data_IF_096058972928
#
_entry.id   IF_096058972928
#
_cell.length_a   1.000
_cell.length_b   1.000
_cell.length_c   1.000
_cell.angle_alpha   90.00
_cell.angle_beta   90.00
_cell.angle_gamma   90.00
#
_symmetry.space_group_name_H-M   'P 1'
#
loop_
_entity.id
_entity.type
_entity.pdbx_description
1 polymer ?
#
# COMPACT_ATOMS: atom_id res chain seq x y z
N UNK A 1 21.97 6.56 3.84
CA UNK A 1 20.91 6.59 2.61
C UNK A 1 19.45 6.54 3.36
N UNK A 2 19.01 7.34 2.42
CA UNK A 2 17.32 7.80 3.10
C UNK A 2 16.50 6.91 3.21
N UNK A 3 15.45 5.86 3.93
CA UNK A 3 14.75 5.33 3.78
C UNK A 3 13.89 5.91 2.40
N UNK A 4 13.04 4.68 1.76
CA UNK A 4 12.16 4.84 0.66
C UNK A 4 10.87 4.29 1.46
N UNK A 5 9.89 5.59 1.25
CA UNK A 5 8.39 4.60 1.70
C UNK A 5 7.59 5.29 0.69
N UNK A 6 6.34 4.32 0.10
CA UNK A 6 5.13 4.63 -0.29
C UNK A 6 3.81 4.49 0.60
N UNK A 7 3.06 5.43 0.19
CA UNK A 7 1.79 5.40 1.28
C UNK A 7 0.95 5.06 0.39
N UNK A 8 0.06 4.17 0.78
CA UNK A 8 -1.69 4.67 0.70
C UNK A 8 -2.98 5.17 1.12
N UNK A 9 -3.59 5.82 1.04
CA UNK A 9 -4.67 6.39 1.84
C UNK A 9 -5.81 6.02 1.98
N UNK A 10 -7.06 6.01 2.07
CA UNK A 10 -8.45 5.68 1.91
C UNK A 10 -8.92 6.42 3.06
N UNK A 11 -10.35 6.57 2.99
CA UNK A 11 -11.33 7.08 3.86
C UNK A 11 -11.23 6.37 4.78
N UNK A 12 -10.90 5.00 5.21
CA UNK A 12 -11.06 4.33 6.40
C UNK A 12 -9.95 3.34 6.84
N UNK A 13 -8.47 3.60 6.38
CA UNK A 13 -7.32 3.01 6.39
C UNK A 13 -6.42 3.93 5.49
N UNK A 14 -4.37 3.86 6.24
CA UNK A 14 -3.94 4.14 5.94
C UNK A 14 -2.40 3.33 5.62
N UNK A 15 -2.05 3.17 4.97
CA UNK A 15 -0.67 1.70 4.58
C UNK A 15 0.50 2.48 4.20
N UNK A 16 1.27 2.47 5.02
CA UNK A 16 2.76 2.50 4.73
C UNK A 16 3.97 1.48 4.58
N UNK A 17 4.22 1.31 3.16
CA UNK A 17 5.35 0.41 3.39
C UNK A 17 6.88 0.91 2.88
N UNK A 18 7.73 0.26 4.04
CA UNK A 18 9.30 0.78 3.66
C UNK A 18 9.97 0.01 2.87
N UNK A 19 10.53 0.61 1.50
CA UNK A 19 11.17 -0.46 0.92
C UNK A 19 12.13 -0.83 0.77
N UNK A 20 13.09 -2.04 0.56
CA UNK A 20 14.16 -2.53 1.28
C UNK A 20 14.21 -3.45 2.73
N UNK A 21 13.24 -3.23 2.97
CA UNK A 21 12.73 -4.03 4.68
C UNK A 21 11.38 -5.08 4.49
N UNK A 22 10.94 -5.56 5.71
CA UNK A 22 9.85 -5.94 5.66
C UNK A 22 9.02 -5.32 6.96
N UNK A 23 8.89 -4.39 7.04
CA UNK A 23 8.43 -3.12 7.74
C UNK A 23 7.23 -2.56 6.93
N UNK A 24 6.25 -2.13 7.99
CA UNK A 24 5.46 -0.87 7.13
C UNK A 24 4.43 -0.83 8.61
N UNK A 25 3.39 0.26 8.32
CA UNK A 25 2.48 0.72 9.15
C UNK A 25 1.37 0.75 8.66
N UNK A 26 0.46 -0.09 9.55
CA UNK A 26 -1.14 0.10 9.05
C UNK A 26 -2.21 0.86 9.80
N UNK A 27 -2.55 1.56 9.83
CA UNK A 27 -3.86 2.32 10.30
C UNK A 27 -5.51 2.51 10.29
N UNK A 28 -6.01 1.38 10.75
CA UNK A 28 -7.56 1.82 10.62
C UNK A 28 -8.13 3.05 11.57
N UNK A 29 -8.45 4.09 10.86
CA UNK A 29 -8.60 5.58 10.29
C UNK A 29 -9.86 5.67 10.60
N UNK A 30 -11.09 4.59 10.77
CA UNK A 30 -12.28 4.68 11.06
C UNK A 30 -12.43 4.28 13.08
N UNK A 31 -11.27 3.47 13.55
CA UNK A 31 -11.33 3.22 14.67
C UNK A 31 -10.38 4.15 15.55
N UNK A 32 -9.41 4.70 15.16
CA UNK A 32 -8.48 5.17 15.31
C UNK A 32 -7.40 6.35 14.22
N UNK A 33 -8.67 7.19 14.38
CA UNK A 33 -8.15 8.85 13.38
C UNK A 33 -6.85 8.96 13.76
N UNK A 34 -6.79 9.36 14.63
CA UNK A 34 -5.07 9.91 14.66
C UNK A 34 -4.06 8.57 15.03
N UNK A 35 -4.22 7.98 14.19
CA UNK A 35 -2.76 6.54 13.95
C UNK A 35 -2.12 6.03 15.33
N UNK A 36 -2.40 6.09 16.33
CA UNK A 36 -2.03 5.50 17.89
C UNK A 36 -1.16 4.45 17.58
N UNK A 37 -2.71 3.43 16.59
CA UNK A 37 -2.09 1.74 16.94
C UNK A 37 -1.53 1.12 15.34
N UNK A 38 -0.17 0.66 15.35
CA UNK A 38 -0.03 0.43 14.03
C UNK A 38 -0.30 -1.13 13.75
N UNK A 39 -1.37 -1.44 13.06
CA UNK A 39 -1.88 -3.06 12.82
C UNK A 39 -1.27 -3.53 11.77
N UNK A 40 0.56 -3.16 11.21
CA UNK A 40 0.98 -3.80 10.52
C UNK A 40 0.87 -5.19 10.33
N UNK A 41 1.31 -5.86 11.62
CA UNK A 41 1.44 -7.08 12.28
C UNK A 41 0.46 -7.80 12.76
N UNK A 42 -0.30 -7.01 12.63
CA UNK A 42 -2.04 -7.94 13.51
C UNK A 42 -2.50 -8.73 12.62
N UNK A 43 -2.73 -10.06 12.67
CA UNK A 43 -3.46 -10.95 11.78
C UNK A 43 -4.63 -10.75 11.36
N UNK A 44 -5.57 -9.68 12.46
CA UNK A 44 -6.52 -9.39 11.94
C UNK A 44 -6.64 -8.53 11.03
N UNK A 45 -5.60 -7.83 10.59
CA UNK A 45 -5.73 -6.63 9.30
C UNK A 45 -5.04 -7.10 7.81
N UNK A 46 -4.94 -8.60 8.23
CA UNK A 46 -3.57 -9.30 6.61
C UNK A 46 -4.66 -8.90 5.37
N UNK A 47 -6.08 -9.26 5.78
CA UNK A 47 -6.88 -8.87 4.48
C UNK A 47 -6.79 -7.21 3.58
N UNK A 48 -7.05 -6.46 4.62
CA UNK A 48 -6.70 -4.79 4.60
C UNK A 48 -5.65 -4.52 4.04
N UNK A 49 -4.13 -5.30 4.48
CA UNK A 49 -3.24 -4.68 4.56
C UNK A 49 -2.85 -5.89 3.21
N UNK A 50 -3.36 -6.96 2.10
CA UNK A 50 -3.02 -7.12 1.23
C UNK A 50 -3.98 -6.03 -0.26
N UNK A 51 -5.16 -5.86 0.54
CA UNK A 51 -6.07 -4.99 -0.42
C UNK A 51 -5.07 -3.49 -0.59
N UNK A 52 -4.50 -3.23 0.45
CA UNK A 52 -4.33 -1.94 0.30
C UNK A 52 -2.54 -2.12 -0.32
N UNK A 53 -2.19 -2.88 -0.40
CA UNK A 53 -0.61 -3.07 -0.77
C UNK A 53 -1.25 -3.10 -2.59
N UNK A 54 -2.06 -3.97 -2.54
CA UNK A 54 -2.76 -4.08 -4.26
C UNK A 54 -2.87 -2.88 -4.56
N UNK A 55 -3.85 -1.77 -3.85
CA UNK A 55 -4.21 -0.34 -4.13
C UNK A 55 -2.98 0.16 -4.50
N UNK A 56 -1.88 0.10 -3.40
CA UNK A 56 -0.58 0.51 -3.86
C UNK A 56 0.02 0.42 -5.10
N UNK A 57 0.22 -0.84 -5.64
CA UNK A 57 0.73 -1.55 -6.84
C UNK A 57 0.17 -0.56 -7.89
N UNK A 58 -1.48 -1.09 -8.26
CA UNK A 58 -2.20 -0.17 -9.13
C UNK A 58 -1.87 0.96 -9.12
N UNK A 59 -2.00 2.02 -8.30
CA UNK A 59 -1.42 3.37 -8.06
C UNK A 59 0.10 3.81 -8.52
N UNK A 60 0.83 2.76 -8.36
CA UNK A 60 2.53 2.76 -9.03
C UNK A 60 2.30 2.85 -10.37
N UNK A 61 1.41 1.76 -11.24
CA UNK A 61 1.37 1.45 -12.11
C UNK A 61 0.79 2.40 -12.68
N UNK A 62 0.10 3.23 -12.50
CA UNK A 62 -0.79 3.90 -13.10
C UNK A 62 -0.13 5.50 -13.21
N UNK A 63 0.92 5.48 -12.77
CA UNK A 63 2.03 6.89 -12.62
C UNK A 63 3.28 6.58 -13.71
N UNK A 64 2.71 5.33 -14.04
CA UNK A 64 4.62 4.69 -14.93
C UNK A 64 3.52 5.07 -16.89
N UNK A 65 4.90 5.10 -17.80
CA UNK A 65 4.07 5.29 -19.26
C UNK A 65 3.48 4.26 -19.95
N UNK A 66 2.27 4.41 -20.07
CA UNK A 66 1.80 3.24 -20.40
C UNK A 66 2.53 2.27 -21.33
N UNK A 67 2.61 0.94 -21.23
CA UNK A 67 3.20 0.36 -22.56
C UNK A 67 2.23 0.37 -23.62
N UNK A 68 3.10 0.33 -24.93
CA UNK A 68 2.51 0.19 -26.42
C UNK A 68 1.80 -0.81 -26.33
N UNK A 69 0.11 -0.92 -27.08
CA UNK A 69 -0.91 -2.06 -27.00
C UNK A 69 -0.37 -3.45 -27.49
N UNK A 70 -0.25 -4.34 -26.94
CA UNK A 70 0.29 -5.71 -27.10
C UNK A 70 0.09 -6.04 -28.61
N UNK A 71 0.69 -6.00 -29.18
CA UNK A 71 0.87 -6.46 -30.87
C UNK A 71 1.62 -7.55 -30.89
N UNK A 72 0.56 -9.07 -30.56
CA UNK A 72 0.92 -10.10 -30.55
C UNK A 72 0.81 -10.71 -31.87
N UNK A 73 1.13 -11.36 -32.85
CA UNK A 73 0.25 -11.39 -34.02
C UNK A 73 -0.16 -12.87 -33.85
N UNK A 74 -0.15 -13.60 -32.98
CA UNK A 74 -0.74 -15.01 -32.23
C UNK A 74 -1.86 -15.31 -31.01
#
# INVERSE_FOLDING_TARGET
AGARATMVRTQTHKLIAFHGEELGELYDLAQDPGEHENRWADPAYEQVKRELLIRLCDRMAATVDPLPPRVAPW
#
